data_IF_125297627068
#
_entry.id   IF_125297627068
#
_cell.length_a   1.000
_cell.length_b   1.000
_cell.length_c   1.000
_cell.angle_alpha   90.00
_cell.angle_beta   90.00
_cell.angle_gamma   90.00
#
_symmetry.space_group_name_H-M   'P 1'
#
loop_
_entity.id
_entity.type
_entity.pdbx_description
1 polymer ?
#
# COMPACT_ATOMS: atom_id res chain seq x y z
N UNK A 1 -7.34 -12.50 -7.80
CA UNK A 1 -6.72 -13.08 -7.04
C UNK A 1 -6.05 -11.83 -6.34
N UNK A 2 -6.56 -11.25 -4.94
CA UNK A 2 -6.13 -9.91 -4.39
C UNK A 2 -7.09 -9.77 -2.77
N UNK A 3 -8.22 -10.37 -2.83
CA UNK A 3 -8.72 -10.23 -1.39
C UNK A 3 -7.58 -11.43 -0.52
N UNK A 4 -6.84 -12.45 -0.76
CA UNK A 4 -6.12 -13.28 0.32
C UNK A 4 -4.47 -12.43 0.45
N UNK A 5 -4.27 -11.54 -0.58
CA UNK A 5 -3.40 -11.21 -0.27
C UNK A 5 -3.14 -9.42 0.33
N UNK A 6 -4.60 -8.91 0.32
CA UNK A 6 -4.74 -8.11 1.34
C UNK A 6 -5.08 -8.00 2.82
N UNK A 7 -5.81 -9.64 2.61
CA UNK A 7 -5.73 -10.28 4.11
C UNK A 7 -4.05 -10.48 4.63
N UNK A 8 -3.03 -11.00 3.92
CA UNK A 8 -1.88 -11.27 4.45
C UNK A 8 -1.23 -10.16 4.98
N UNK A 9 -1.19 -9.15 3.93
CA UNK A 9 -0.74 -7.52 4.11
C UNK A 9 -1.48 -7.05 5.21
N UNK A 10 -2.68 -6.84 5.92
CA UNK A 10 -3.35 -6.01 6.87
C UNK A 10 -2.63 -7.26 7.92
N UNK A 11 -2.87 -8.50 8.17
CA UNK A 11 -1.90 -9.08 9.54
C UNK A 11 -0.54 -8.99 10.02
N UNK A 12 -0.23 -9.18 8.41
CA UNK A 12 1.39 -8.42 8.50
C UNK A 12 1.50 -7.30 9.19
N UNK A 13 0.92 -5.76 8.63
CA UNK A 13 1.38 -4.71 9.19
C UNK A 13 0.37 -4.42 10.94
N UNK A 14 -0.31 -5.06 11.34
CA UNK A 14 -0.69 -5.12 12.62
C UNK A 14 0.60 -6.12 13.36
N UNK A 15 1.29 -7.02 13.12
CA UNK A 15 1.89 -7.76 13.99
C UNK A 15 3.28 -6.85 13.95
N UNK A 16 3.77 -6.76 12.48
CA UNK A 16 5.01 -5.78 12.70
C UNK A 16 4.68 -4.27 13.43
N UNK A 17 3.43 -3.51 13.86
CA UNK A 17 2.95 -2.43 14.61
C UNK A 17 2.87 -3.11 16.20
N UNK A 18 2.51 -4.38 16.43
CA UNK A 18 3.07 -4.64 17.71
C UNK A 18 4.45 -4.73 18.13
N UNK A 19 5.12 -4.99 17.35
CA UNK A 19 6.61 -5.79 17.50
C UNK A 19 7.56 -4.39 17.29
N UNK A 20 6.96 -3.31 16.75
CA UNK A 20 7.71 -2.27 16.38
C UNK A 20 8.85 -1.92 17.82
N UNK A 21 9.99 -0.81 17.31
CA UNK A 21 10.75 -0.19 18.63
C UNK A 21 10.04 1.48 18.58
N UNK A 22 10.49 2.10 19.78
CA UNK A 22 9.47 3.05 20.46
C UNK A 22 9.80 4.26 19.00
N UNK A 23 11.38 3.77 18.28
CA UNK A 23 11.38 5.05 17.52
C UNK A 23 11.44 4.72 16.08
N UNK A 24 10.65 3.46 15.99
CA UNK A 24 10.29 2.95 14.14
C UNK A 24 9.16 3.72 13.89
N UNK A 25 9.03 4.27 12.93
CA UNK A 25 7.59 4.39 12.41
C UNK A 25 6.92 3.61 11.85
N UNK A 26 5.32 3.76 12.13
CA UNK A 26 4.33 2.79 12.50
C UNK A 26 4.44 2.11 10.57
N UNK A 27 3.89 1.03 10.48
CA UNK A 27 4.01 0.28 9.00
C UNK A 27 2.57 0.22 8.78
N UNK A 28 2.40 0.45 7.38
CA UNK A 28 1.20 0.75 7.20
C UNK A 28 0.85 -0.62 6.38
N UNK A 29 -0.43 -1.05 6.04
CA UNK A 29 -0.71 -2.28 4.50
C UNK A 29 0.26 -2.14 3.49
N UNK A 30 0.47 -0.99 2.96
CA UNK A 30 1.06 -0.69 2.06
C UNK A 30 2.61 -0.60 1.78
N UNK A 31 3.05 -0.85 3.00
CA UNK A 31 4.31 -1.50 3.24
C UNK A 31 4.82 -3.16 2.82
N UNK A 32 3.72 -3.74 3.23
CA UNK A 32 3.77 -5.33 2.81
C UNK A 32 2.67 -5.40 1.30
N UNK A 33 2.28 -5.21 0.69
CA UNK A 33 1.72 -4.73 -0.86
C UNK A 33 1.56 -3.82 -1.31
N UNK A 34 2.53 -3.43 -1.97
CA UNK A 34 2.85 -2.08 -2.78
C UNK A 34 2.22 -1.89 -3.84
N UNK A 35 1.88 -2.50 -4.68
CA UNK A 35 0.02 -2.18 -5.14
C UNK A 35 -0.92 -2.05 -4.81
N UNK A 36 -0.79 -2.17 -3.61
CA UNK A 36 -2.44 -1.27 -2.42
C UNK A 36 -2.31 0.03 -2.87
N UNK A 37 -0.99 0.55 -2.50
CA UNK A 37 -0.95 2.05 -2.38
C UNK A 37 -1.24 2.79 -4.00
N UNK A 38 -1.38 1.81 -5.07
CA UNK A 38 -1.04 2.52 -6.19
C UNK A 38 -2.79 2.76 -6.53
N UNK A 39 -4.04 1.42 -6.00
CA UNK A 39 -4.82 1.54 -5.51
C UNK A 39 -5.69 2.21 -4.99
N UNK A 40 -5.04 2.61 -3.94
CA UNK A 40 -5.35 3.61 -2.86
C UNK A 40 -5.20 5.04 -3.53
N UNK A 41 -4.34 5.11 -4.45
CA UNK A 41 -3.86 6.75 -4.71
C UNK A 41 -5.24 7.27 -5.93
N UNK A 42 -5.48 6.08 -6.80
CA UNK A 42 -6.72 5.88 -7.70
C UNK A 42 -7.89 6.18 -6.92
N UNK A 43 -8.35 5.54 -6.14
CA UNK A 43 -9.44 5.80 -5.08
C UNK A 43 -9.40 6.91 -4.75
N UNK A 44 -8.34 7.90 -4.38
CA UNK A 44 -8.18 9.40 -3.78
C UNK A 44 -8.21 10.38 -4.83
N UNK A 45 -8.48 9.49 -6.07
CA UNK A 45 -8.34 10.78 -7.17
C UNK A 45 -7.08 11.57 -6.84
N UNK A 46 -6.17 11.16 -6.57
CA UNK A 46 -5.03 12.00 -6.54
C UNK A 46 -4.22 12.41 -7.61
N UNK A 47 -3.41 13.39 -7.82
CA UNK A 47 -3.13 14.17 -8.86
C UNK A 47 -1.84 13.31 -9.55
N UNK A 48 -1.85 12.53 -10.57
CA UNK A 48 -1.13 11.40 -10.93
C UNK A 48 0.26 12.22 -12.00
N UNK A 49 1.36 12.16 -12.13
CA UNK A 49 2.12 12.78 -13.30
C UNK A 49 1.70 12.26 -14.46
N UNK A 50 2.02 13.19 -15.64
CA UNK A 50 1.56 12.89 -17.43
C UNK A 50 2.29 11.93 -17.49
N UNK A 51 3.75 11.63 -17.26
CA UNK A 51 4.50 10.31 -17.41
C UNK A 51 3.71 9.20 -16.73
N UNK A 52 3.02 9.02 -16.05
CA UNK A 52 2.40 7.88 -15.49
C UNK A 52 0.91 7.54 -15.51
N UNK A 53 0.41 8.57 -15.91
CA UNK A 53 -0.97 8.40 -16.88
C UNK A 53 -0.90 7.60 -18.32
N UNK A 54 0.39 8.26 -18.69
CA UNK A 54 0.97 7.46 -19.98
C UNK A 54 1.49 5.91 -20.23
N UNK A 55 1.65 5.80 -19.39
CA UNK A 55 2.11 4.39 -18.64
C UNK A 55 0.74 3.19 -18.50
N UNK A 56 -0.27 3.90 -18.63
CA UNK A 56 -1.50 2.93 -17.80
C UNK A 56 -2.61 2.80 -18.77
N UNK A 57 -2.42 3.43 -19.99
CA UNK A 57 -3.13 3.50 -21.63
C UNK A 57 -2.74 2.84 -22.39
N UNK A 58 -1.49 2.37 -22.46
CA UNK A 58 -0.66 0.97 -23.09
C UNK A 58 -1.72 -0.62 -21.92
#
# INVERSE_FOLDING_TARGET
>A
MMRTEWGAALISSVLANVNRGTNTPAFSIADFAPHIAAVERVAANEPISLQEAMRTWD
#
